data_IF_782088608293
#
_entry.id   IF_782088608293
#
_cell.length_a   1.000
_cell.length_b   1.000
_cell.length_c   1.000
_cell.angle_alpha   90.00
_cell.angle_beta   90.00
_cell.angle_gamma   90.00
#
_symmetry.space_group_name_H-M   'P 1'
#
loop_
_entity.id
_entity.type
_entity.pdbx_description
1 polymer ?
#
# COMPACT_ATOMS: atom_id res chain seq x y z
N UNK A 1 24.19 -2.40 -16.42
CA UNK A 1 23.12 -2.34 -15.37
C UNK A 1 23.33 -2.84 -13.92
N UNK A 2 22.86 -1.88 -12.77
CA UNK A 2 23.54 -2.43 -12.02
C UNK A 2 22.21 -3.09 -11.52
N UNK A 3 22.65 -4.96 -10.82
CA UNK A 3 21.96 -5.70 -11.07
C UNK A 3 21.40 -6.27 -9.54
N UNK A 4 20.66 -4.98 -8.90
CA UNK A 4 20.37 -4.90 -7.85
C UNK A 4 19.49 -3.95 -7.52
N UNK A 5 18.79 -3.61 -8.67
CA UNK A 5 17.16 -3.15 -8.55
C UNK A 5 16.08 -3.89 -8.22
N UNK A 6 15.48 -3.55 -6.68
CA UNK A 6 14.44 -4.33 -6.74
C UNK A 6 13.22 -4.33 -7.31
N UNK A 7 12.41 -5.42 -8.51
CA UNK A 7 11.51 -5.50 -9.50
C UNK A 7 10.41 -4.12 -8.75
N UNK A 8 9.97 -3.97 -7.42
CA UNK A 8 8.86 -3.33 -7.22
C UNK A 8 9.60 -1.70 -7.02
N UNK A 9 10.69 -1.51 -7.11
CA UNK A 9 11.23 -0.20 -7.27
C UNK A 9 11.01 0.57 -9.00
N UNK A 10 10.44 -0.48 -9.79
CA UNK A 10 10.03 0.22 -11.10
C UNK A 10 8.72 1.28 -10.87
N UNK A 11 8.22 1.19 -9.88
CA UNK A 11 6.97 2.05 -9.43
C UNK A 11 7.60 3.64 -9.11
N UNK A 12 9.10 3.85 -8.66
CA UNK A 12 9.77 5.00 -8.92
C UNK A 12 9.75 5.74 -10.56
N UNK A 13 9.69 4.67 -11.40
CA UNK A 13 10.54 5.42 -12.47
C UNK A 13 8.64 5.04 -13.26
N UNK A 14 7.70 4.75 -12.98
CA UNK A 14 6.32 4.95 -13.32
C UNK A 14 5.59 6.13 -12.77
N UNK A 15 5.75 6.45 -11.46
CA UNK A 15 5.60 7.65 -10.91
C UNK A 15 6.18 9.29 -11.28
N UNK A 16 7.35 8.62 -11.58
CA UNK A 16 7.93 9.94 -12.40
C UNK A 16 7.39 9.89 -13.82
N UNK A 17 7.15 8.93 -14.56
CA UNK A 17 6.60 9.32 -16.10
C UNK A 17 5.33 10.04 -15.93
N UNK A 18 4.44 9.54 -15.16
CA UNK A 18 2.97 10.33 -15.28
C UNK A 18 3.01 11.62 -14.67
N UNK A 19 3.90 11.68 -13.38
CA UNK A 19 4.10 13.49 -12.71
C UNK A 19 5.02 13.89 -14.20
N UNK A 20 5.95 13.68 -14.68
CA UNK A 20 6.26 14.65 -15.77
C UNK A 20 5.13 15.06 -17.08
N UNK A 21 4.12 14.30 -16.65
CA UNK A 21 2.98 14.31 -17.79
C UNK A 21 1.99 14.87 -17.13
N UNK A 22 2.13 15.73 -16.06
CA UNK A 22 1.11 16.41 -15.33
C UNK A 22 0.19 15.63 -14.54
N UNK A 23 -0.32 14.23 -14.66
CA UNK A 23 -1.17 13.41 -14.74
C UNK A 23 -0.48 12.80 -13.50
N UNK A 24 -2.03 12.71 -12.62
CA UNK A 24 -2.25 12.01 -11.41
C UNK A 24 -2.66 10.61 -11.71
N UNK A 25 -1.61 9.49 -10.69
CA UNK A 25 -2.02 8.46 -10.93
C UNK A 25 -3.23 7.94 -10.33
N UNK A 26 -3.71 8.29 -9.20
CA UNK A 26 -4.72 8.01 -8.17
C UNK A 26 -5.96 8.29 -8.84
N UNK A 27 -6.79 8.13 -8.17
CA UNK A 27 -8.08 8.53 -8.69
C UNK A 27 -8.20 9.75 -7.46
N UNK A 28 -9.11 10.72 -7.52
CA UNK A 28 -9.80 11.84 -6.53
C UNK A 28 -10.27 11.03 -5.09
N UNK A 29 -11.23 9.96 -5.06
CA UNK A 29 -11.80 8.89 -3.98
C UNK A 29 -10.56 8.60 -3.46
N UNK A 30 -11.04 8.02 -2.09
CA UNK A 30 -10.48 7.14 -0.95
C UNK A 30 -10.88 5.91 -1.25
N UNK A 31 -10.06 4.80 -0.65
CA UNK A 31 -11.02 3.56 -0.92
C UNK A 31 -12.07 4.13 0.24
N UNK A 32 -13.52 3.47 0.85
CA UNK A 32 -14.10 3.69 1.28
C UNK A 32 -13.87 2.55 2.82
N UNK A 33 -13.50 1.55 2.50
CA UNK A 33 -13.05 0.12 3.60
C UNK A 33 -11.95 0.84 4.49
N UNK A 34 -11.06 1.83 4.01
CA UNK A 34 -10.13 2.54 4.85
C UNK A 34 -11.31 3.02 6.38
N UNK A 35 -11.80 3.70 5.73
CA UNK A 35 -12.62 4.58 6.94
C UNK A 35 -13.67 3.64 7.43
N UNK A 36 -14.31 2.63 6.85
CA UNK A 36 -15.38 1.98 7.34
C UNK A 36 -14.76 0.68 8.61
N UNK A 37 -13.34 0.32 8.28
CA UNK A 37 -12.84 -0.34 9.51
C UNK A 37 -12.61 0.96 11.02
N UNK A 38 -12.15 1.97 10.62
CA UNK A 38 -11.74 3.43 11.92
C UNK A 38 -13.30 3.39 12.32
N UNK A 39 -14.13 3.55 11.85
CA UNK A 39 -15.56 3.33 12.41
C UNK A 39 -16.07 2.22 13.24
N UNK A 40 -15.71 1.51 12.47
CA UNK A 40 -16.40 0.08 12.93
C UNK A 40 -15.48 -0.71 14.33
N UNK A 41 -14.60 -0.28 13.98
CA UNK A 41 -13.71 -0.60 15.29
C UNK A 41 -13.11 0.01 16.36
N UNK A 42 -14.18 1.06 16.24
CA UNK A 42 -14.01 2.53 17.20
C UNK A 42 -12.42 2.76 17.26
N UNK A 43 -11.60 2.68 16.55
CA UNK A 43 -10.24 3.71 16.22
C UNK A 43 -9.71 5.08 16.87
N UNK A 44 -9.17 5.81 17.80
CA UNK A 44 -9.49 7.12 17.63
C UNK A 44 -8.51 7.68 17.26
N UNK A 45 -8.76 9.16 17.28
CA UNK A 45 -8.06 9.95 16.41
C UNK A 45 -6.60 9.90 17.40
N UNK A 46 -6.16 9.86 18.72
CA UNK A 46 -5.10 9.56 19.06
C UNK A 46 -3.96 8.27 18.87
N UNK A 47 -4.97 7.43 18.56
CA UNK A 47 -4.06 6.28 18.42
C UNK A 47 -3.29 6.67 16.81
N UNK A 48 -2.40 5.11 17.04
CA UNK A 48 -0.76 5.59 16.07
C UNK A 48 -1.54 4.57 14.57
N UNK A 49 -1.61 5.34 13.78
CA UNK A 49 -1.44 4.58 12.40
C UNK A 49 -0.77 4.48 11.30
N UNK A 50 -0.60 3.44 10.66
CA UNK A 50 0.40 3.71 9.30
C UNK A 50 -0.42 2.56 8.06
N UNK A 51 0.12 3.76 7.19
CA UNK A 51 -0.47 3.61 5.96
C UNK A 51 0.85 2.60 4.62
N UNK A 52 0.65 1.06 4.39
CA UNK A 52 2.05 1.00 3.49
C UNK A 52 1.30 1.25 2.43
N UNK A 53 2.36 1.26 1.53
CA UNK A 53 2.33 1.96 -0.06
C UNK A 53 0.89 3.02 -0.38
N UNK A 54 1.49 4.07 0.23
CA UNK A 54 0.05 5.40 0.51
C UNK A 54 0.18 6.00 -1.22
N UNK A 55 1.06 5.79 -2.25
CA UNK A 55 1.30 6.65 -3.22
C UNK A 55 1.35 8.48 -3.07
N UNK A 56 0.48 8.26 -3.84
CA UNK A 56 -0.05 9.68 -3.87
C UNK A 56 -0.97 10.38 -2.84
N UNK A 57 -1.41 9.55 -2.02
CA UNK A 57 -1.50 10.10 -0.41
C UNK A 57 -3.00 9.95 -0.55
N UNK A 58 -4.11 9.85 -1.74
CA UNK A 58 -5.07 9.63 -1.73
C UNK A 58 -6.11 8.95 -0.52
N UNK A 59 -5.38 8.45 0.25
CA UNK A 59 -6.37 7.84 1.18
C UNK A 59 -6.09 8.27 2.38
N UNK A 60 -4.48 8.02 2.32
CA UNK A 60 -3.67 9.07 3.49
C UNK A 60 -4.25 10.55 4.13
N UNK A 61 -5.01 11.48 2.89
CA UNK A 61 -5.67 12.56 2.88
C UNK A 61 -6.97 12.18 3.36
N UNK A 62 -7.72 11.50 3.78
CA UNK A 62 -8.92 11.05 3.81
C UNK A 62 -9.09 11.17 5.38
N UNK A 63 -7.68 10.36 5.79
CA UNK A 63 -7.92 9.78 7.27
C UNK A 63 -7.24 11.31 8.13
N UNK A 64 -6.04 11.78 7.83
CA UNK A 64 -5.92 12.58 8.30
C UNK A 64 -6.22 13.97 8.35
N UNK A 65 -7.54 14.00 7.03
CA UNK A 65 -8.67 15.42 7.35
C UNK A 65 -9.64 14.51 8.66
N UNK A 66 -9.55 13.69 8.82
CA UNK A 66 -10.49 13.55 10.21
C UNK A 66 -9.90 13.46 11.24
N UNK A 67 -8.61 14.06 11.24
CA UNK A 67 -7.79 14.60 12.68
C UNK A 67 -7.02 13.17 13.09
N UNK A 68 -6.91 11.85 12.44
CA UNK A 68 -5.74 11.05 12.58
C UNK A 68 -4.17 11.01 12.87
N UNK A 69 -3.63 10.44 13.81
CA UNK A 69 -2.40 10.13 13.56
C UNK A 69 -2.10 9.18 12.94
N UNK A 70 -1.15 9.90 11.60
CA UNK A 70 -1.14 8.63 10.18
C UNK A 70 0.48 9.01 9.81
N UNK A 71 0.84 7.79 9.75
CA UNK A 71 2.51 7.92 9.28
C UNK A 71 2.08 6.99 8.02
N UNK A 72 2.05 8.06 6.77
CA UNK A 72 2.08 7.31 5.53
C UNK A 72 3.21 7.09 4.81
N UNK A 73 3.52 5.79 4.59
CA UNK A 73 4.71 5.50 3.31
C UNK A 73 4.71 4.89 2.46
N UNK A 74 5.13 5.09 1.88
CA UNK A 74 5.39 4.42 0.15
C UNK A 74 7.17 4.18 0.18
N UNK A 75 7.47 2.80 -0.76
CA UNK A 75 8.78 3.21 -1.44
C UNK A 75 9.36 4.25 -2.79
N UNK A 76 8.34 4.74 -3.61
CA UNK A 76 8.42 5.53 -4.10
C UNK A 76 8.90 6.95 -3.57
N UNK A 77 10.05 7.51 -3.67
CA UNK A 77 10.07 8.87 -3.28
C UNK A 77 9.73 9.78 -3.71
N UNK A 78 9.24 10.13 -5.56
CA UNK A 78 8.46 10.55 -6.79
C UNK A 78 7.06 10.19 -5.63
N UNK A 79 6.75 9.40 -5.05
CA UNK A 79 5.22 9.28 -4.50
C UNK A 79 5.47 9.91 -3.61
N UNK A 80 6.21 10.42 -2.78
CA UNK A 80 6.18 10.49 -1.28
C UNK A 80 6.61 12.21 -1.39
N UNK A 81 7.41 12.51 -2.63
CA UNK A 81 7.52 13.92 -2.88
C UNK A 81 6.38 14.40 -3.59
N UNK A 82 5.07 13.67 -4.04
CA UNK A 82 4.20 14.59 -4.45
C UNK A 82 3.42 14.74 -4.10
N UNK A 83 2.89 14.00 -2.83
CA UNK A 83 2.19 14.13 -1.69
C UNK A 83 2.51 15.24 -1.31
N UNK A 84 3.82 15.17 -0.46
CA UNK A 84 4.01 16.11 0.65
C UNK A 84 4.11 18.25 -0.27
N UNK A 85 4.09 17.94 -1.64
CA UNK A 85 3.79 19.14 -2.02
C UNK A 85 2.82 19.40 -2.80
N UNK A 86 1.92 18.17 -2.70
CA UNK A 86 0.43 18.56 -2.61
C UNK A 86 -0.67 18.63 -1.77
N UNK A 87 0.18 18.22 -0.48
CA UNK A 87 -0.48 18.50 1.21
C UNK A 87 0.70 19.26 1.81
N UNK A 88 0.52 20.19 1.63
CA UNK A 88 2.15 20.77 2.16
C UNK A 88 1.39 20.84 3.98
N UNK A 89 0.44 21.05 4.04
CA UNK A 89 -0.31 21.21 5.32
C UNK A 89 0.13 19.39 6.72
N UNK A 90 0.21 18.40 5.54
CA UNK A 90 0.29 17.16 5.67
C UNK A 90 1.89 16.51 5.67
N UNK A 91 2.54 17.28 5.07
CA UNK A 91 4.04 16.61 4.59
C UNK A 91 4.45 16.07 5.56
N UNK A 92 4.70 16.08 6.69
CA UNK A 92 5.45 15.87 8.10
C UNK A 92 5.00 14.31 7.95
N UNK A 93 3.82 13.79 7.49
CA UNK A 93 3.70 12.63 7.93
C UNK A 93 3.64 11.28 6.50
N UNK A 94 3.88 11.91 5.34
CA UNK A 94 4.79 11.05 4.21
C UNK A 94 6.29 11.00 4.41
N UNK A 95 6.44 9.49 3.98
CA UNK A 95 7.80 9.12 4.67
C UNK A 95 8.53 8.21 3.33
N UNK A 96 9.15 7.94 2.78
CA UNK A 96 10.18 6.91 1.83
C UNK A 96 10.24 5.76 3.00
N UNK A 97 9.63 4.68 2.74
CA UNK A 97 9.19 3.56 3.44
C UNK A 97 9.51 2.12 2.63
N UNK A 98 10.70 1.12 2.22
CA UNK A 98 10.49 0.24 2.24
C UNK A 98 10.47 -1.06 3.24
N UNK A 99 9.39 -1.37 3.52
CA UNK A 99 8.53 -2.04 4.32
C UNK A 99 9.25 -4.00 4.09
N UNK A 100 9.70 -4.09 3.32
CA UNK A 100 10.54 -5.40 3.13
C UNK A 100 12.28 -5.35 3.74
N UNK A 101 12.87 -4.31 3.81
CA UNK A 101 13.80 -3.91 3.90
C UNK A 101 14.54 -3.00 4.59
N UNK A 102 13.64 -2.27 5.49
CA UNK A 102 13.68 -1.47 6.35
C UNK A 102 12.67 -2.01 7.64
N UNK A 103 12.91 -1.48 8.82
CA UNK A 103 11.95 -1.33 10.38
C UNK A 103 11.83 -0.44 10.93
N UNK A 104 11.17 -0.42 12.10
CA UNK A 104 10.52 1.31 12.56
C UNK A 104 10.73 0.73 13.95
N UNK A 105 11.11 1.90 14.67
CA UNK A 105 10.62 1.82 15.77
C UNK A 105 9.76 1.88 16.87
N UNK A 106 8.82 1.64 16.20
CA UNK A 106 7.28 1.88 16.34
C UNK A 106 6.52 0.59 16.50
N UNK A 107 5.42 1.26 17.11
CA UNK A 107 3.92 -0.30 17.02
C UNK A 107 2.70 0.75 16.60
N UNK A 108 1.79 -0.23 15.54
CA UNK A 108 0.80 0.65 15.38
C UNK A 108 -0.40 0.19 15.79
N UNK A 109 -1.87 1.33 16.67
CA UNK A 109 -2.88 0.65 16.54
C UNK A 109 -3.80 0.44 15.20
N UNK A 110 -3.48 0.57 14.22
CA UNK A 110 -4.31 0.52 12.93
C UNK A 110 -2.86 0.32 12.01
N UNK A 111 -2.44 -0.78 11.13
CA UNK A 111 -2.08 -1.08 10.03
C UNK A 111 -2.72 -1.29 8.70
N UNK A 112 -2.60 0.00 7.72
CA UNK A 112 -2.99 -0.26 6.58
C UNK A 112 -2.36 -0.35 5.06
N UNK A 113 -3.14 -1.42 4.25
CA UNK A 113 -2.20 -1.50 3.15
C UNK A 113 -3.67 -1.76 1.16
N UNK A 114 -3.38 -0.80 0.66
CA UNK A 114 -4.56 -0.45 -0.32
C UNK A 114 -3.57 -1.04 -1.54
N UNK A 115 -3.89 -2.02 -2.13
CA UNK A 115 -3.39 -2.42 -3.70
C UNK A 115 -1.97 -2.44 -3.07
N UNK A 116 -1.22 -2.80 -2.29
CA UNK A 116 0.15 -3.08 -2.27
C UNK A 116 0.70 -4.47 -2.57
N UNK A 117 -0.06 -5.92 -1.79
CA UNK A 117 -0.18 -6.91 -1.77
C UNK A 117 0.25 -7.56 -2.82
N UNK A 118 -0.72 -7.70 -4.45
CA UNK A 118 -0.61 -7.71 -5.43
C UNK A 118 0.73 -7.62 -6.23
N UNK A 119 1.54 -6.73 -6.00
CA UNK A 119 2.78 -5.83 -6.52
C UNK A 119 3.35 -7.17 -5.79
N UNK A 120 3.65 -8.01 -5.09
CA UNK A 120 4.86 -8.44 -4.24
C UNK A 120 4.48 -10.34 -5.08
N UNK A 121 5.25 -10.26 -6.16
CA UNK A 121 5.56 -11.57 -6.78
C UNK A 121 5.88 -12.74 -6.58
N UNK A 122 7.43 -12.50 -5.16
CA UNK A 122 7.67 -13.62 -4.85
C UNK A 122 7.17 -13.76 -3.63
N UNK A 123 6.98 -15.29 -3.33
CA UNK A 123 6.44 -15.58 -2.26
C UNK A 123 7.02 -14.98 -0.74
N UNK A 124 8.34 -14.92 -0.99
CA UNK A 124 9.16 -14.50 0.52
C UNK A 124 8.75 -13.32 0.62
N UNK A 125 8.76 -12.04 -0.51
CA UNK A 125 8.45 -10.85 -0.36
C UNK A 125 6.93 -10.69 0.48
N UNK A 126 5.92 -11.62 -0.14
CA UNK A 126 5.06 -11.68 0.80
C UNK A 126 4.80 -11.63 2.50
N UNK A 127 5.89 -12.90 2.51
CA UNK A 127 5.53 -13.28 3.86
C UNK A 127 6.62 -12.18 4.73
N UNK A 128 7.80 -11.46 3.83
CA UNK A 128 8.37 -10.17 4.77
C UNK A 128 7.54 -8.93 4.67
N UNK A 129 6.18 -8.67 4.20
CA UNK A 129 5.18 -7.64 4.23
C UNK A 129 4.64 -8.29 5.47
N UNK A 130 3.55 -9.66 4.99
CA UNK A 130 3.17 -10.36 6.78
C UNK A 130 3.83 -9.64 8.05
N UNK A 131 4.99 -10.28 7.91
CA UNK A 131 6.21 -9.88 8.96
C UNK A 131 6.25 -8.61 9.44
N UNK A 132 6.61 -7.78 8.64
CA UNK A 132 6.82 -6.66 8.49
C UNK A 132 5.56 -6.00 9.61
N UNK A 133 4.15 -6.27 9.23
CA UNK A 133 2.68 -5.88 9.98
C UNK A 133 2.71 -6.56 10.93
N UNK A 134 2.94 -7.59 10.95
CA UNK A 134 2.99 -8.42 12.81
C UNK A 134 4.08 -8.09 13.53
N UNK A 135 4.93 -7.75 13.12
CA UNK A 135 5.87 -6.72 14.66
C UNK A 135 5.62 -5.63 14.35
N UNK A 136 5.23 -4.63 13.94
CA UNK A 136 4.86 -3.22 14.03
C UNK A 136 3.71 -2.90 14.56
N UNK A 137 2.84 -4.54 14.86
CA UNK A 137 1.42 -3.75 14.82
C UNK A 137 1.29 -4.36 16.67
N UNK A 138 0.80 -3.68 17.47
CA UNK A 138 0.12 -3.82 18.76
C UNK A 138 -0.55 -4.92 18.96
N UNK A 139 -0.69 -5.54 20.45
CA UNK A 139 -1.15 -6.61 20.65
C UNK A 139 -2.61 -6.54 20.33
N UNK A 140 -3.41 -5.54 20.37
CA UNK A 140 -4.98 -5.38 19.80
C UNK A 140 -4.97 -4.80 19.23
N UNK A 141 -3.86 -4.22 18.01
CA UNK A 141 -3.96 -3.70 16.78
C UNK A 141 -5.02 -4.07 15.61
N UNK A 142 -5.23 -3.28 14.54
CA UNK A 142 -5.71 -4.00 13.32
C UNK A 142 -4.60 -3.58 12.33
N UNK A 143 -4.92 -4.81 11.41
CA UNK A 143 -4.42 -4.64 9.78
C UNK A 143 -5.57 -4.76 8.79
N UNK A 144 -5.63 -3.84 7.83
CA UNK A 144 -6.39 -4.02 6.67
C UNK A 144 -5.64 -3.93 5.59
N UNK A 145 -5.53 -5.44 4.82
CA UNK A 145 -5.11 -5.76 3.43
C UNK A 145 -6.36 -5.62 2.64
N UNK A 146 -5.86 -4.79 1.49
CA UNK A 146 -7.05 -4.60 0.34
C UNK A 146 -6.45 -5.26 -0.90
N UNK A 147 -6.41 -5.88 -1.46
CA UNK A 147 -5.62 -6.08 -2.89
C UNK A 147 -6.82 -6.54 -3.91
N UNK A 148 -6.21 -6.50 -5.05
CA UNK A 148 -7.10 -6.59 -5.91
C UNK A 148 -7.11 -8.07 -6.87
N UNK A 149 -8.44 -8.87 -6.83
CA UNK A 149 -8.66 -9.97 -6.77
C UNK A 149 -10.25 -9.94 -6.75
N UNK A 150 -10.72 -11.13 -7.69
CA UNK A 150 -11.70 -11.57 -7.70
C UNK A 150 -12.34 -12.49 -6.54
N UNK A 151 -11.28 -12.84 -5.38
CA UNK A 151 -11.76 -13.89 -4.48
C UNK A 151 -12.04 -15.20 -4.46
N UNK A 152 -11.82 -15.63 -5.63
CA UNK A 152 -11.87 -17.59 -6.01
C UNK A 152 -11.25 -17.56 -6.99
N UNK A 153 -10.67 -16.91 -7.56
CA UNK A 153 -9.76 -17.07 -8.63
C UNK A 153 -7.81 -17.69 -7.80
N UNK A 154 -7.10 -17.80 -7.48
CA UNK A 154 -5.67 -18.16 -7.05
C UNK A 154 -4.88 -18.31 -8.42
N UNK A 155 -4.18 -17.25 -9.13
CA UNK A 155 -2.97 -17.27 -9.64
C UNK A 155 -1.82 -17.51 -9.15
N UNK A 156 -0.72 -18.79 -9.90
CA UNK A 156 0.46 -18.73 -9.42
C UNK A 156 1.34 -17.83 -10.33
N UNK A 157 1.80 -16.70 -9.47
CA UNK A 157 2.86 -15.49 -10.19
C UNK A 157 3.68 -16.31 -10.88
N UNK A 158 4.39 -15.92 -12.19
CA UNK A 158 5.68 -15.86 -12.23
C UNK A 158 6.54 -14.88 -12.56
N UNK A 159 7.49 -15.04 -11.31
CA UNK A 159 8.47 -13.50 -11.32
C UNK A 159 9.31 -13.26 -12.80
N UNK A 160 9.31 -14.14 -13.69
CA UNK A 160 10.23 -14.16 -15.42
C UNK A 160 9.06 -13.29 -16.03
N UNK A 161 7.93 -12.95 -16.27
CA UNK A 161 6.99 -12.77 -16.60
C UNK A 161 6.40 -11.36 -15.97
N UNK A 162 6.72 -10.98 -14.46
CA UNK A 162 6.28 -9.68 -13.69
C UNK A 162 6.27 -8.36 -15.01
N UNK A 163 7.68 -8.76 -15.63
CA UNK A 163 7.73 -7.02 -16.27
C UNK A 163 7.80 -7.14 -17.80
N UNK A 164 7.21 -8.65 -17.64
CA UNK A 164 6.69 -8.54 -19.50
C UNK A 164 6.18 -7.65 -19.69
N UNK A 165 6.96 -6.56 -21.23
CA UNK A 165 6.34 -5.67 -21.94
C UNK A 165 5.03 -5.88 -22.60
N UNK A 166 3.54 -6.35 -22.09
CA UNK A 166 2.65 -6.59 -23.51
C UNK A 166 2.61 -5.12 -24.17
N UNK A 167 2.85 -5.33 -25.16
CA UNK A 167 2.08 -4.63 -26.74
C UNK A 167 0.76 -4.72 -26.48
N UNK A 168 0.27 -3.66 -26.07
CA UNK A 168 -1.77 -3.62 -26.27
C UNK A 168 -1.60 -3.09 -27.25
N UNK A 169 -2.89 -2.92 -28.30
CA UNK A 169 -3.34 -2.41 -29.31
C UNK A 169 -4.13 -1.22 -28.91
N UNK A 170 -4.05 -1.06 -27.75
CA UNK A 170 -4.83 0.19 -27.01
C UNK A 170 -3.74 1.45 -26.59
N UNK A 171 -3.88 2.40 -26.99
CA UNK A 171 -3.22 3.83 -26.58
C UNK A 171 -3.66 4.39 -24.98
N UNK A 172 -4.67 3.54 -24.47
CA UNK A 172 -4.91 4.55 -23.19
C UNK A 172 -4.89 2.98 -22.00
N UNK A 173 -4.57 2.03 -22.59
CA UNK A 173 -4.22 0.70 -21.72
C UNK A 173 -2.90 1.13 -20.94
N UNK A 174 -3.06 2.10 -20.18
CA UNK A 174 -2.12 1.31 -18.72
C UNK A 174 -2.78 0.19 -18.13
N UNK A 175 -2.03 -0.71 -17.54
CA UNK A 175 -2.31 -1.80 -17.02
C UNK A 175 -3.25 -1.66 -16.21
N UNK A 176 -4.07 -0.67 -15.64
CA UNK A 176 -4.82 0.03 -14.91
C UNK A 176 -6.29 0.93 -15.14
N UNK A 177 -5.58 1.08 -16.31
CA UNK A 177 -7.25 1.61 -17.04
C UNK A 177 -7.80 0.83 -17.58
N UNK A 178 -8.32 -0.82 -17.61
CA UNK A 178 -8.91 -2.14 -17.96
C UNK A 178 -10.11 -1.69 -17.27
N UNK A 179 -11.10 -0.82 -17.91
CA UNK A 179 -12.19 -0.62 -17.24
C UNK A 179 -12.97 -2.37 -16.78
N UNK A 180 -12.49 -2.99 -16.24
CA UNK A 180 -12.46 -4.36 -15.86
C UNK A 180 -12.56 -3.52 -14.31
N UNK A 181 -13.39 -3.96 -13.79
CA UNK A 181 -14.15 -3.17 -11.98
C UNK A 181 -13.49 -4.95 -11.43
N UNK A 182 -12.17 -4.86 -10.89
CA UNK A 182 -11.90 -5.98 -10.32
C UNK A 182 -12.32 -6.23 -8.92
N UNK A 183 -13.06 -7.07 -8.97
CA UNK A 183 -13.66 -6.45 -7.00
C UNK A 183 -12.06 -5.98 -6.45
N UNK A 184 -12.15 -5.23 -5.36
CA UNK A 184 -11.16 -5.33 -4.26
C UNK A 184 -11.58 -6.43 -3.37
N UNK A 185 -10.62 -7.51 -2.84
CA UNK A 185 -10.67 -8.65 -1.64
C UNK A 185 -9.86 -7.97 -0.80
N UNK A 186 -10.36 -7.39 0.51
CA UNK A 186 -10.46 -7.27 1.59
C UNK A 186 -9.75 -8.43 2.23
N UNK A 187 -8.82 -8.52 3.43
CA UNK A 187 -8.22 -9.35 4.12
C UNK A 187 -7.76 -8.35 5.43
N UNK A 188 -8.80 -8.81 6.57
CA UNK A 188 -9.24 -8.17 8.27
C UNK A 188 -8.37 -9.13 8.42
N UNK A 189 -7.59 -8.75 9.56
CA UNK A 189 -6.12 -9.29 10.37
C UNK A 189 -6.61 -8.84 12.02
N UNK A 190 -7.29 -9.33 12.32
CA UNK A 190 -7.75 -8.66 14.17
C UNK A 190 -6.38 -9.66 14.75
N UNK A 191 -6.02 -8.75 15.71
CA UNK A 191 -5.07 -9.23 16.66
C UNK A 191 -4.10 -10.53 16.27
N UNK A 192 -2.81 -10.31 16.53
CA UNK A 192 -2.41 -11.62 16.43
C UNK A 192 -2.38 -11.95 17.98
N UNK A 193 -3.27 -13.52 18.23
CA UNK A 193 -3.16 -13.96 19.59
C UNK A 193 -1.42 -14.39 19.60
N UNK A 194 -1.38 -13.82 20.30
CA UNK A 194 0.37 -14.53 20.66
C UNK A 194 0.05 -15.88 21.29
N UNK A 195 -0.01 -17.08 20.71
CA UNK A 195 -0.48 -18.39 21.26
C UNK A 195 0.19 -18.92 20.33
N UNK A 196 1.88 -19.20 20.76
CA UNK A 196 3.05 -20.31 20.44
C UNK A 196 2.41 -21.85 20.09
N UNK A 197 1.44 -22.12 18.54
CA UNK A 197 1.38 -23.48 18.05
C UNK A 197 0.98 -22.97 16.90
N UNK A 198 1.53 -22.97 16.25
CA UNK A 198 1.84 -23.46 14.37
C UNK A 198 2.96 -24.07 14.44
N UNK A 199 2.88 -25.53 14.49
CA UNK A 199 3.71 -26.29 14.50
C UNK A 199 3.64 -27.01 12.70
#
# INVERSE_FOLDING_TARGET
MDNNMKYYEAYEERYKTVHQKGISWASDKSTPIVMDIIRRYYIKPEYELLEIGCGEGRDSKAVLDEGYHLTATDISAEAISYSQKHMPEYAQHFRVLDCLSCDLDSSFDYIYAVAVLHMLVPEEDRNGFYHFIHDHLKSEGIALICTMGDGKTEIQSDISKAFELQERDHPFASALTSSVTIPMTSLLIHGFMTDASIG
#
